data_IF_742222518805
#
_entry.id   IF_742222518805
#
_cell.length_a   1.000
_cell.length_b   1.000
_cell.length_c   1.000
_cell.angle_alpha   90.00
_cell.angle_beta   90.00
_cell.angle_gamma   90.00
#
_symmetry.space_group_name_H-M   'P 1'
#
loop_
_entity.id
_entity.type
_entity.pdbx_description
1 polymer ?
#
# COMPACT_ATOMS: atom_id res chain seq x y z
N UNK A 1 9.76 10.12 2.92
CA UNK A 1 9.95 10.39 1.66
C UNK A 1 9.45 11.93 1.07
N UNK A 2 10.13 12.13 0.21
CA UNK A 2 9.86 13.89 -0.68
C UNK A 2 9.23 13.88 -2.05
N UNK A 3 8.08 14.29 -1.78
CA UNK A 3 7.03 14.85 -3.17
C UNK A 3 6.98 15.71 -4.00
N UNK A 4 7.98 15.77 -4.90
CA UNK A 4 8.33 16.91 -5.66
C UNK A 4 7.26 17.32 -6.20
N UNK A 5 6.63 16.45 -7.04
CA UNK A 5 5.40 16.96 -8.06
C UNK A 5 4.25 17.12 -7.73
N UNK A 6 3.25 18.33 -8.13
CA UNK A 6 1.64 18.77 -7.71
C UNK A 6 2.22 19.75 -6.09
N UNK A 7 1.03 20.57 -5.88
CA UNK A 7 0.78 21.08 -4.89
C UNK A 7 -0.32 21.36 -4.14
N UNK A 8 -0.84 19.94 -4.49
CA UNK A 8 -2.40 19.90 -3.60
C UNK A 8 -2.11 18.70 -2.67
N UNK A 9 -2.66 17.81 -2.29
CA UNK A 9 -2.63 17.22 -1.66
C UNK A 9 -2.99 16.12 -2.52
N UNK A 10 -2.56 14.66 -2.57
CA UNK A 10 -3.00 13.31 -3.69
C UNK A 10 -3.23 12.42 -2.60
N UNK A 11 -4.11 11.60 -3.49
CA UNK A 11 -4.79 10.42 -3.36
C UNK A 11 -3.48 9.11 -3.89
N UNK A 12 -2.28 8.81 -3.23
CA UNK A 12 -1.83 7.44 -3.93
C UNK A 12 -2.09 6.40 -4.17
N UNK A 13 -1.33 5.36 -5.01
CA UNK A 13 -1.44 3.70 -5.19
C UNK A 13 -0.24 3.46 -4.29
N UNK A 14 -0.93 2.44 -3.24
CA UNK A 14 -0.04 1.62 -2.97
C UNK A 14 0.51 0.33 -3.71
N UNK A 15 1.67 0.05 -4.04
CA UNK A 15 1.87 -1.27 -3.98
C UNK A 15 3.05 -2.22 -3.32
N UNK A 16 2.89 -3.19 -2.44
CA UNK A 16 3.19 -3.81 -1.80
C UNK A 16 3.32 -5.07 -2.02
N UNK A 17 4.79 -5.39 -2.21
CA UNK A 17 5.66 -6.70 -2.22
C UNK A 17 6.08 -7.24 -0.87
N UNK A 18 5.44 -8.78 -0.50
CA UNK A 18 5.96 -9.43 0.99
C UNK A 18 5.23 -10.75 0.80
N UNK A 19 6.70 -11.53 1.18
CA UNK A 19 5.80 -12.85 1.20
C UNK A 19 5.25 -13.05 2.68
N UNK A 20 3.73 -13.42 2.86
CA UNK A 20 2.95 -13.77 3.94
C UNK A 20 2.56 -15.17 3.89
N UNK A 21 3.29 -16.06 4.40
CA UNK A 21 2.04 -17.57 5.04
C UNK A 21 1.57 -17.77 5.63
N UNK A 22 0.90 -16.76 6.49
CA UNK A 22 0.17 -16.68 7.69
C UNK A 22 -0.96 -15.64 7.95
N UNK A 23 -2.32 -16.17 8.69
CA UNK A 23 -3.15 -15.38 8.54
C UNK A 23 -2.49 -14.35 10.01
N UNK A 24 -2.05 -14.79 10.80
CA UNK A 24 -1.42 -13.71 11.69
C UNK A 24 -0.34 -13.37 10.94
N UNK A 25 0.26 -13.52 10.00
CA UNK A 25 1.26 -12.07 9.05
C UNK A 25 0.62 -10.47 8.70
N UNK A 26 1.64 -9.89 9.17
CA UNK A 26 0.94 -8.72 8.60
C UNK A 26 2.19 -7.37 8.06
N UNK A 27 2.01 -6.49 7.32
CA UNK A 27 2.52 -5.19 7.50
C UNK A 27 1.84 -4.41 7.19
N UNK A 28 2.50 -3.35 8.28
CA UNK A 28 2.65 -1.93 8.72
C UNK A 28 2.68 -1.13 8.21
N UNK A 29 2.20 -0.25 6.61
CA UNK A 29 2.36 1.08 6.34
C UNK A 29 1.58 2.43 6.88
N UNK A 30 2.72 2.95 7.97
CA UNK A 30 3.02 4.14 8.20
C UNK A 30 2.51 5.18 7.68
N UNK A 31 1.62 6.30 7.24
CA UNK A 31 1.72 6.93 6.12
C UNK A 31 1.30 8.73 7.31
N UNK A 32 2.37 9.52 7.62
CA UNK A 32 1.69 10.78 8.50
C UNK A 32 1.02 10.45 9.24
N UNK A 33 0.86 9.74 10.54
CA UNK A 33 0.03 9.30 11.16
C UNK A 33 -0.73 8.06 11.54
N UNK A 34 -1.29 7.84 10.01
CA UNK A 34 -2.24 6.71 9.52
C UNK A 34 -1.75 5.66 9.16
N UNK A 35 -2.10 4.67 10.21
CA UNK A 35 -1.66 3.23 9.59
C UNK A 35 -2.61 2.59 9.08
N UNK A 36 -2.26 1.59 7.49
CA UNK A 36 -2.20 0.43 6.64
C UNK A 36 -1.63 -0.70 7.54
N UNK A 37 -2.84 -1.42 7.90
CA UNK A 37 -2.20 -2.89 7.93
C UNK A 37 -2.72 -4.16 7.38
N UNK A 38 -1.74 -4.69 6.70
CA UNK A 38 -1.73 -5.53 5.30
C UNK A 38 -1.99 -7.19 6.40
N UNK A 39 -3.42 -7.79 6.34
CA UNK A 39 -3.17 -8.98 6.94
C UNK A 39 -3.26 -9.85 5.74
N UNK A 40 -2.79 -11.18 6.29
CA UNK A 40 -3.00 -12.35 5.63
C UNK A 40 -2.09 -12.97 4.36
N UNK A 41 -2.55 -13.94 3.94
CA UNK A 41 -1.82 -14.48 2.74
C UNK A 41 -1.69 -13.81 1.73
N UNK A 42 -0.11 -12.91 1.01
CA UNK A 42 0.67 -12.62 -0.20
C UNK A 42 1.87 -13.55 -0.54
N UNK A 43 1.64 -14.22 -1.29
CA UNK A 43 2.57 -15.51 -2.09
C UNK A 43 3.69 -14.61 -2.67
N UNK A 44 4.71 -15.17 -3.22
CA UNK A 44 5.77 -15.04 -4.11
C UNK A 44 4.89 -14.88 -5.36
N UNK A 45 5.61 -13.36 -6.35
CA UNK A 45 5.55 -12.94 -7.78
C UNK A 45 3.41 -12.37 -7.39
N UNK A 46 2.84 -12.23 -5.94
CA UNK A 46 1.76 -11.51 -6.08
C UNK A 46 2.05 -9.64 -5.39
N UNK A 47 1.50 -9.33 -5.72
CA UNK A 47 1.19 -7.67 -5.25
C UNK A 47 0.14 -7.36 -4.64
N UNK A 48 0.43 -6.54 -3.48
CA UNK A 48 -1.51 -5.78 -2.77
C UNK A 48 -1.21 -4.44 -3.36
N UNK A 49 -2.36 -4.20 -3.74
CA UNK A 49 -2.29 -2.81 -4.46
C UNK A 49 -3.58 -1.99 -3.92
N UNK A 50 -3.60 -0.68 -3.38
CA UNK A 50 -4.55 -0.10 -2.18
C UNK A 50 -4.28 1.20 -3.27
N UNK A 51 -5.94 1.51 -4.07
CA UNK A 51 -5.96 2.80 -4.41
C UNK A 51 -6.87 3.45 -3.81
N UNK A 52 -6.23 4.27 -2.97
CA UNK A 52 -6.93 5.23 -2.18
C UNK A 52 -8.20 6.47 -2.75
N UNK A 53 -7.68 6.80 -4.24
CA UNK A 53 -8.61 7.39 -4.86
C UNK A 53 -10.07 6.87 -4.68
N UNK A 54 -9.89 5.17 -5.19
CA UNK A 54 -11.33 4.77 -5.35
C UNK A 54 -11.78 3.85 -4.08
N UNK A 55 -10.96 4.14 -3.02
CA UNK A 55 -11.07 3.35 -1.16
C UNK A 55 -11.30 1.38 -2.21
N UNK A 56 -10.01 1.09 -2.98
CA UNK A 56 -10.09 -0.03 -3.30
C UNK A 56 -8.99 -0.92 -2.75
N UNK A 57 -8.71 -2.15 -2.76
CA UNK A 57 -7.71 -2.94 -2.60
C UNK A 57 -7.71 -4.45 -3.31
N UNK A 58 -6.86 -5.03 -3.78
CA UNK A 58 -6.79 -6.06 -4.34
C UNK A 58 -5.54 -6.31 -5.09
N UNK A 59 -5.38 -8.03 -5.06
CA UNK A 59 -3.76 -8.45 -5.09
C UNK A 59 -3.72 -8.58 -6.64
N UNK A 60 -2.91 -8.67 -7.30
CA UNK A 60 -2.29 -8.22 -8.82
C UNK A 60 -1.47 -9.17 -8.91
N UNK A 61 -1.42 -10.46 -10.18
CA UNK A 61 0.43 -10.85 -10.54
C UNK A 61 0.80 -9.94 -10.79
N UNK A 62 2.23 -10.27 -10.07
CA UNK A 62 3.07 -9.16 -10.22
C UNK A 62 3.90 -9.18 -11.75
N UNK A 63 3.70 -9.97 -12.33
CA UNK A 63 4.33 -10.13 -13.63
C UNK A 63 3.33 -9.83 -15.09
N UNK A 64 2.19 -10.12 -14.78
CA UNK A 64 0.91 -9.75 -15.70
C UNK A 64 0.31 -8.24 -15.74
N UNK A 65 -0.10 -8.46 -14.32
CA UNK A 65 -1.29 -7.49 -13.55
C UNK A 65 -2.43 -7.64 -13.67
N UNK A 66 -2.72 -8.61 -13.48
CA UNK A 66 -3.96 -9.24 -13.99
C UNK A 66 -4.31 -9.67 -12.31
N UNK A 67 -5.54 -8.95 -12.10
CA UNK A 67 -6.09 -8.86 -10.56
C UNK A 67 -7.11 -10.39 -10.35
N UNK A 68 -5.91 -11.06 -9.17
CA UNK A 68 -5.88 -12.26 -8.72
C UNK A 68 -7.05 -12.57 -8.25
N UNK A 69 -7.19 -11.06 -6.93
CA UNK A 69 -8.54 -11.51 -6.00
C UNK A 69 -9.07 -9.91 -5.32
N UNK A 70 -9.81 -9.65 -5.13
CA UNK A 70 -10.79 -8.52 -4.03
C UNK A 70 -9.48 -8.69 -2.87
N UNK A 71 -8.65 -7.54 -2.31
CA UNK A 71 -8.05 -7.76 -0.67
C UNK A 71 -8.66 -6.92 0.32
N UNK A 72 -9.84 -6.08 0.18
CA UNK A 72 -10.52 -5.32 1.10
C UNK A 72 -10.58 -5.88 2.37
N UNK A 73 -10.70 -7.14 2.66
CA UNK A 73 -10.70 -7.70 3.69
C UNK A 73 -9.19 -8.07 4.18
N UNK A 74 -8.12 -8.00 3.40
CA UNK A 74 -6.82 -8.11 3.63
C UNK A 74 -6.27 -6.97 4.77
N UNK A 75 -7.40 -5.30 4.80
CA UNK A 75 -6.83 -4.32 5.50
C UNK A 75 -7.63 -5.01 7.04
N UNK A 76 -7.04 -4.76 7.93
CA UNK A 76 -7.21 -4.92 9.59
C UNK A 76 -8.48 -3.60 9.67
N UNK A 77 -7.97 -2.16 9.12
CA UNK A 77 -8.85 -1.71 9.15
C UNK A 77 -9.08 -0.62 7.80
N UNK A 78 -10.12 0.24 7.45
CA UNK A 78 -10.49 0.40 5.86
C UNK A 78 -9.87 2.17 6.48
N UNK A 79 -8.58 2.43 6.38
CA UNK A 79 -7.47 3.59 6.20
C UNK A 79 -6.91 3.45 4.47
N UNK A 80 -7.50 4.68 4.19
CA UNK A 80 -6.55 5.32 3.02
C UNK A 80 -6.15 6.04 2.85
N UNK A 81 -4.43 6.46 3.09
CA UNK A 81 -4.04 7.72 3.57
C UNK A 81 -3.51 8.26 2.15
N UNK A 82 -3.55 9.84 2.14
CA UNK A 82 -3.24 11.04 1.82
C UNK A 82 -1.65 11.01 1.68
N UNK A 83 -1.26 11.34 0.60
CA UNK A 83 -0.04 12.72 0.15
C UNK A 83 -0.07 14.00 0.58
N UNK A 84 0.55 14.98 1.56
CA UNK A 84 0.83 15.88 1.28
C UNK A 84 2.16 16.59 0.32
N UNK A 85 1.61 17.50 -0.15
CA UNK A 85 2.91 18.59 -1.30
C UNK A 85 4.27 18.48 -0.16
N UNK A 86 5.54 17.62 -0.84
CA UNK A 86 7.03 17.94 0.02
C UNK A 86 6.79 16.78 0.85
N UNK A 87 7.58 17.08 1.76
CA UNK A 87 7.49 16.04 2.84
C UNK A 87 6.59 15.06 3.69
N UNK A 88 6.76 13.72 3.62
CA UNK A 88 5.88 12.60 4.05
C UNK A 88 6.55 11.82 4.79
N UNK A 89 6.03 11.62 5.98
CA UNK A 89 6.81 10.71 7.00
C UNK A 89 6.29 9.03 6.57
N UNK A 90 7.07 7.86 5.93
CA UNK A 90 6.65 6.36 5.60
C UNK A 90 7.44 5.81 6.47
N UNK A 91 6.63 4.85 7.24
CA UNK A 91 7.45 4.20 8.00
C UNK A 91 6.44 2.44 7.49
N UNK A 92 7.68 1.57 7.35
CA UNK A 92 7.28 0.20 7.31
C UNK A 92 7.81 -0.61 7.92
N UNK A 93 6.58 -1.21 8.82
CA UNK A 93 7.08 -2.38 9.83
C UNK A 93 6.43 -3.61 9.72
N UNK A 94 6.87 -5.05 9.44
CA UNK A 94 6.33 -6.10 9.54
C UNK A 94 6.38 -7.30 10.84
N UNK A 95 5.63 -8.15 10.48
CA UNK A 95 5.29 -9.12 11.54
C UNK A 95 5.03 -10.52 10.58
N UNK A 96 6.17 -11.74 11.24
CA UNK A 96 6.15 -12.87 10.19
C UNK A 96 6.26 -12.66 9.06
N UNK A 97 6.31 -11.79 8.29
CA UNK A 97 6.20 -11.62 7.09
C UNK A 97 7.69 -11.34 6.16
N UNK A 98 8.26 -11.64 4.69
CA UNK A 98 9.30 -10.88 4.44
C UNK A 98 8.98 -9.57 3.31
N UNK A 99 9.72 -9.01 3.90
CA UNK A 99 9.20 -7.78 3.05
C UNK A 99 10.06 -7.23 1.86
N UNK A 100 9.75 -6.91 0.59
CA UNK A 100 10.72 -6.55 -0.26
C UNK A 100 10.65 -5.53 -0.95
N UNK A 101 9.03 -5.33 -0.78
CA UNK A 101 9.29 -3.66 -1.82
C UNK A 101 7.73 -2.87 -1.59
N UNK A 102 8.06 -1.84 -1.53
CA UNK A 102 6.76 -0.82 -1.30
C UNK A 102 7.13 0.44 -2.15
N UNK A 103 6.17 -0.14 -3.24
CA UNK A 103 6.36 1.25 -4.39
C UNK A 103 4.95 2.10 -4.35
N UNK A 104 5.23 3.66 -4.02
CA UNK A 104 4.27 4.87 -3.79
C UNK A 104 4.03 5.59 -5.10
N UNK A 105 2.94 5.12 -5.85
CA UNK A 105 2.49 6.19 -6.91
C UNK A 105 1.39 7.72 -6.34
N UNK A 106 2.82 8.47 -6.05
CA UNK A 106 1.89 9.65 -5.58
C UNK A 106 0.77 10.55 -6.35
N UNK A 107 0.66 10.13 -7.01
CA UNK A 107 -0.46 10.78 -8.38
C UNK A 107 -1.10 12.47 -8.31
N UNK A 108 0.00 12.70 -8.64
CA UNK A 108 -0.04 14.49 -8.51
C UNK A 108 -1.28 15.35 -8.60
N UNK A 109 -1.71 16.05 -8.01
CA UNK A 109 -2.68 17.25 -8.17
C UNK A 109 -1.87 18.73 -8.10
N UNK A 110 -2.94 19.25 -8.88
CA UNK A 110 -2.12 20.62 -9.25
C UNK A 110 -3.95 21.84 -9.35
N UNK A 111 -3.54 23.04 -9.14
CA UNK A 111 -4.44 24.08 -8.66
C UNK A 111 -3.80 24.72 -10.13
#
# INVERSE_FOLDING_TARGET
VNRQKGNLISEPIFELKAIMDSTSSYVDIEVNGELVRVKGKLAEGETFVLDTAKLTAKVVDSNTGVTLRNALSQLDELVFPELNPGGNEVLVSVSGATFTELTIQGRSRWV
#
